data_IF_698675221013
#
_entry.id   IF_698675221013
#
_cell.length_a   1.000
_cell.length_b   1.000
_cell.length_c   1.000
_cell.angle_alpha   90.00
_cell.angle_beta   90.00
_cell.angle_gamma   90.00
#
_symmetry.space_group_name_H-M   'P 1'
#
loop_
_entity.id
_entity.type
_entity.pdbx_description
1 polymer ?
#
# COMPACT_ATOMS: atom_id res chain seq x y z
N UNK A 1 25.67 11.70 -12.01
CA UNK A 1 24.49 12.26 -11.46
C UNK A 1 24.41 11.68 -9.69
N UNK A 2 24.10 12.18 -8.82
CA UNK A 2 23.46 11.53 -7.80
C UNK A 2 22.07 11.53 -7.79
N UNK A 3 21.14 10.52 -7.14
CA UNK A 3 20.10 10.38 -6.49
C UNK A 3 19.61 10.13 -5.44
N UNK A 4 19.10 10.80 -4.54
CA UNK A 4 18.36 11.22 -3.56
C UNK A 4 17.45 9.85 -3.60
N UNK A 5 17.24 9.07 -2.32
CA UNK A 5 16.38 8.30 -2.05
C UNK A 5 15.91 8.34 -1.04
N UNK A 6 14.38 8.33 -0.29
CA UNK A 6 14.40 7.87 0.59
C UNK A 6 13.09 7.35 0.90
N UNK A 7 12.65 6.63 2.09
CA UNK A 7 12.06 5.55 2.64
C UNK A 7 10.81 6.55 3.59
N UNK A 8 10.15 6.73 3.54
CA UNK A 8 9.28 7.65 4.42
C UNK A 8 7.39 6.71 4.65
N UNK A 9 7.56 6.41 6.31
CA UNK A 9 6.70 5.81 7.05
C UNK A 9 6.29 6.64 8.07
N UNK A 10 4.92 6.69 7.92
CA UNK A 10 3.61 7.15 8.51
C UNK A 10 3.19 6.23 9.49
N UNK A 11 3.71 6.78 10.72
CA UNK A 11 2.99 5.91 12.41
C UNK A 11 1.98 6.64 12.70
N UNK A 12 1.16 6.28 13.24
CA UNK A 12 -0.05 6.36 13.60
C UNK A 12 0.30 6.33 15.26
N UNK A 13 -0.28 6.66 16.18
CA UNK A 13 0.01 6.39 17.66
C UNK A 13 -0.74 5.13 18.11
N UNK A 14 -1.50 4.65 16.85
CA UNK A 14 -2.45 3.22 17.10
C UNK A 14 -1.74 2.30 16.36
N UNK A 15 -0.31 2.46 15.95
CA UNK A 15 0.96 1.24 15.41
C UNK A 15 0.35 0.85 14.28
N UNK A 16 -0.52 1.77 13.31
CA UNK A 16 -0.33 1.52 11.85
C UNK A 16 0.37 2.38 11.15
N UNK A 17 1.13 1.38 10.61
CA UNK A 17 2.34 2.10 9.95
C UNK A 17 1.98 2.28 8.41
N UNK A 18 1.98 3.63 7.74
CA UNK A 18 1.58 3.40 6.07
C UNK A 18 3.15 3.52 5.78
N UNK A 19 3.50 2.69 4.82
CA UNK A 19 4.35 2.96 3.65
C UNK A 19 3.92 3.09 2.49
N UNK A 20 5.08 2.98 1.22
CA UNK A 20 4.64 3.32 0.21
C UNK A 20 4.08 2.27 -0.60
N UNK A 21 4.21 1.11 -0.06
CA UNK A 21 3.29 -0.31 -1.09
C UNK A 21 1.63 0.21 -0.08
N UNK A 22 1.77 0.99 1.39
CA UNK A 22 0.33 0.80 1.54
C UNK A 22 -0.41 2.09 0.82
N UNK A 23 0.16 3.19 0.67
CA UNK A 23 -0.05 4.01 -0.67
C UNK A 23 -0.69 3.53 -1.61
N UNK A 24 0.42 2.28 -2.56
CA UNK A 24 -0.02 1.67 -3.54
C UNK A 24 -1.19 0.87 -3.61
N UNK A 25 -1.24 0.30 -2.55
CA UNK A 25 -2.84 -0.42 -2.06
C UNK A 25 -3.64 0.30 -2.06
N UNK A 26 -3.97 1.23 -0.89
CA UNK A 26 -5.10 2.39 -0.93
C UNK A 26 -5.43 2.92 -2.44
N UNK A 27 -4.63 3.14 -3.14
CA UNK A 27 -5.03 4.11 -4.44
C UNK A 27 -5.37 2.74 -5.31
N UNK A 28 -4.80 1.73 -5.24
CA UNK A 28 -4.99 0.75 -6.40
C UNK A 28 -6.61 0.08 -5.55
N UNK A 29 -6.95 0.15 -4.31
CA UNK A 29 -8.31 -0.12 -3.86
C UNK A 29 -9.38 0.98 -4.24
N UNK A 30 -9.02 2.18 -4.49
CA UNK A 30 -9.85 3.25 -4.44
C UNK A 30 -10.14 3.63 -6.36
N UNK A 31 -9.25 2.95 -6.83
CA UNK A 31 -9.15 3.41 -8.17
C UNK A 31 -9.94 1.92 -9.17
N UNK A 32 -10.06 0.90 -8.32
CA UNK A 32 -10.54 -0.30 -8.92
C UNK A 32 -12.06 -0.60 -7.87
N UNK A 33 -12.03 0.10 -6.80
CA UNK A 33 -13.37 -0.03 -5.88
C UNK A 33 -13.47 -1.91 -5.32
N UNK A 34 -12.43 -2.37 -5.63
CA UNK A 34 -12.49 -3.62 -5.32
C UNK A 34 -11.57 -4.05 -4.26
N UNK A 35 -11.33 -5.00 -3.14
CA UNK A 35 -9.80 -5.23 -2.57
C UNK A 35 -9.10 -6.03 -3.68
N UNK A 36 -10.33 -6.95 -3.84
CA UNK A 36 -9.34 -8.09 -4.96
C UNK A 36 -9.10 -7.97 -6.12
N UNK A 37 -9.64 -6.67 -6.89
CA UNK A 37 -9.02 -6.20 -7.95
C UNK A 37 -7.78 -5.33 -7.80
N UNK A 38 -7.84 -4.59 -6.95
CA UNK A 38 -6.59 -3.95 -6.53
C UNK A 38 -5.19 -5.15 -5.94
N UNK A 39 -5.84 -6.03 -5.00
CA UNK A 39 -4.76 -7.63 -5.09
C UNK A 39 -4.13 -8.04 -6.39
N UNK A 40 -4.66 -7.86 -7.44
CA UNK A 40 -4.60 -8.95 -8.36
C UNK A 40 -3.71 -7.87 -8.86
N UNK A 41 -4.32 -6.71 -9.27
CA UNK A 41 -3.26 -5.51 -9.77
C UNK A 41 -1.86 -4.98 -9.65
N UNK A 42 -1.77 -5.72 -7.94
CA UNK A 42 -0.59 -5.22 -7.56
C UNK A 42 0.14 -6.77 -7.57
N UNK A 43 -0.35 -8.10 -7.72
CA UNK A 43 0.45 -9.36 -7.68
C UNK A 43 0.61 -9.63 -5.75
N UNK A 44 -0.43 -9.04 -5.55
CA UNK A 44 -0.37 -9.91 -3.72
C UNK A 44 -1.54 -10.44 -3.37
N UNK A 45 -1.66 -11.31 -2.45
CA UNK A 45 -3.02 -12.40 -2.23
C UNK A 45 -3.97 -11.66 -1.44
N UNK A 46 -4.81 -11.54 -2.01
CA UNK A 46 -6.17 -10.94 -0.95
C UNK A 46 -6.30 -10.99 0.62
N UNK A 47 -5.72 -11.76 1.07
CA UNK A 47 -5.75 -11.78 2.20
C UNK A 47 -4.59 -10.92 2.97
N UNK A 48 -3.00 -10.67 2.38
CA UNK A 48 -2.18 -9.67 2.43
C UNK A 48 -2.97 -8.50 2.36
N UNK A 49 -3.75 -8.05 1.27
CA UNK A 49 -4.29 -6.71 0.93
C UNK A 49 -5.58 -6.58 1.91
N UNK A 50 -5.92 -7.66 2.25
CA UNK A 50 -7.04 -7.43 3.48
C UNK A 50 -6.60 -7.18 5.05
N UNK A 51 -5.62 -7.87 5.34
CA UNK A 51 -5.06 -7.31 6.56
C UNK A 51 -3.72 -6.47 6.46
N UNK A 52 -3.73 -5.70 5.54
CA UNK A 52 -2.68 -4.51 5.14
C UNK A 52 -3.13 -2.94 6.21
#
# INVERSE_FOLDING_TARGET
>A
MLKVRYKIWLESEGGVSIGEGGIALLRAIDEAKSIRAAAEKLGVSYTFAWNY
#
